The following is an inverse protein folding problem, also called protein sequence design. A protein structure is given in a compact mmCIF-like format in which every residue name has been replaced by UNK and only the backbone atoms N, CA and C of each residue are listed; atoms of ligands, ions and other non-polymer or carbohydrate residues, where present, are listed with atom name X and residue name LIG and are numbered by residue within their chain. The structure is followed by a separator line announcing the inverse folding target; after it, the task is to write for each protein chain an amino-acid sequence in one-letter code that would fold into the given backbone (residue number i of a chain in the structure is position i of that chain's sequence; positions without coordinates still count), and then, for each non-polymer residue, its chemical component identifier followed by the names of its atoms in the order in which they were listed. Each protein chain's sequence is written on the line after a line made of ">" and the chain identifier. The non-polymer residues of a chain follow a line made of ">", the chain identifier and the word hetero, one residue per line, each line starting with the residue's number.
data_IF_131858079350
#
_entry.id   IF_131858079350
#
_cell.length_a   1.000
_cell.length_b   1.000
_cell.length_c   1.000
_cell.angle_alpha   90.00
_cell.angle_beta   90.00
_cell.angle_gamma   90.00
#
_symmetry.space_group_name_H-M   'P 1'
#
loop_
_entity.id
_entity.type
_entity.pdbx_description
1 polymer ?
#
# COMPACT_ATOMS: atom_id res chain seq x y z
N UNK A 1 16.57 -2.59 -17.43
CA UNK A 1 16.14 -3.93 -16.47
C UNK A 1 15.19 -3.21 -14.97
N UNK A 2 13.59 -3.15 -14.61
CA UNK A 2 13.11 -3.13 -13.35
C UNK A 2 14.26 -3.61 -12.16
N UNK A 3 14.43 -3.37 -11.16
CA UNK A 3 14.81 -3.06 -10.05
C UNK A 3 13.77 -3.67 -8.87
N UNK A 4 14.03 -4.13 -7.94
CA UNK A 4 13.44 -4.72 -6.63
C UNK A 4 13.39 -3.01 -5.83
N UNK A 5 12.22 -2.86 -5.50
CA UNK A 5 12.29 -1.46 -4.43
C UNK A 5 11.51 -2.05 -3.18
N UNK A 6 11.77 -1.57 -2.32
CA UNK A 6 10.78 -2.01 -0.66
C UNK A 6 9.67 -0.52 -0.90
N UNK A 7 9.03 -0.90 0.07
CA UNK A 7 8.16 0.27 0.71
C UNK A 7 8.58 1.06 1.73
N UNK A 8 8.06 1.84 1.97
CA UNK A 8 8.98 2.88 2.88
C UNK A 8 8.95 2.57 4.34
N UNK A 9 7.66 1.77 4.95
CA UNK A 9 7.13 1.47 6.25
C UNK A 9 6.61 0.44 5.95
N UNK A 10 6.62 -0.40 7.24
CA UNK A 10 6.80 -1.64 7.68
C UNK A 10 4.87 -1.72 8.30
N UNK A 11 4.56 -2.71 7.23
CA UNK A 11 2.72 -3.10 7.67
C UNK A 11 2.72 -4.20 8.90
N UNK A 12 1.88 -4.48 9.95
CA UNK A 12 1.45 -5.29 10.53
C UNK A 12 0.73 -5.90 10.02
N UNK A 13 0.75 -6.87 9.02
CA UNK A 13 0.07 -8.22 8.60
C UNK A 13 -0.61 -9.20 8.94
N UNK A 14 -1.87 -10.15 9.05
CA UNK A 14 -2.45 -10.63 9.63
C UNK A 14 -1.67 -12.24 8.77
N UNK A 15 -1.25 -12.69 9.80
CA UNK A 15 -0.43 -14.02 9.56
C UNK A 15 -0.89 -15.19 8.97
N UNK A 16 -2.27 -15.25 8.60
CA UNK A 16 -3.38 -16.17 8.11
C UNK A 16 -3.27 -16.25 6.65
N UNK A 17 -3.14 -14.34 6.13
CA UNK A 17 -2.98 -14.19 4.79
C UNK A 17 -1.64 -14.12 4.36
N UNK A 18 -0.77 -14.04 5.20
CA UNK A 18 1.13 -14.94 4.98
C UNK A 18 1.18 -16.43 4.66
N UNK A 19 1.08 -17.18 5.25
CA UNK A 19 1.15 -18.27 5.33
C UNK A 19 0.25 -19.15 4.11
N UNK A 20 -0.70 -18.44 3.00
CA UNK A 20 -1.54 -18.60 1.87
C UNK A 20 -0.51 -18.06 0.90
N UNK A 21 0.76 -17.32 0.92
CA UNK A 21 1.22 -16.69 -0.10
C UNK A 21 2.60 -17.66 -0.35
N UNK A 22 2.94 -18.35 -1.80
CA UNK A 22 3.67 -19.17 -2.50
C UNK A 22 4.94 -18.75 -1.83
N UNK A 23 5.66 -19.31 -1.38
CA UNK A 23 7.24 -19.33 -1.33
C UNK A 23 8.20 -18.90 -2.78
N UNK A 24 9.14 -18.11 -2.11
CA UNK A 24 10.16 -17.79 -3.77
C UNK A 24 10.91 -19.07 -4.10
N UNK A 25 11.05 -20.23 -2.77
CA UNK A 25 12.14 -21.50 -2.93
C UNK A 25 11.41 -22.44 -3.86
N UNK A 26 9.85 -22.56 -3.63
CA UNK A 26 8.97 -23.10 -4.12
C UNK A 26 8.33 -22.83 -5.29
N UNK A 27 8.86 -21.85 -6.10
CA UNK A 27 8.51 -21.54 -7.49
C UNK A 27 9.63 -21.47 -8.32
N UNK A 28 10.37 -22.84 -8.46
CA UNK A 28 11.24 -23.28 -9.29
C UNK A 28 10.58 -23.46 -10.80
N UNK A 29 11.64 -22.55 -11.86
CA UNK A 29 11.11 -22.72 -13.20
C UNK A 29 11.18 -21.85 -14.15
N UNK A 30 10.92 -20.19 -14.02
CA UNK A 30 11.30 -19.22 -14.52
C UNK A 30 11.98 -17.67 -13.93
N UNK A 31 11.97 -17.98 -12.70
CA UNK A 31 12.10 -16.74 -11.93
C UNK A 31 13.81 -16.87 -11.78
N UNK A 32 14.25 -17.55 -11.93
CA UNK A 32 15.91 -17.40 -11.06
C UNK A 32 16.24 -16.84 -12.29
N UNK A 33 16.79 -16.82 -13.65
CA UNK A 33 17.02 -15.96 -14.56
C UNK A 33 17.48 -14.33 -13.98
N UNK A 34 16.05 -13.54 -13.56
CA UNK A 34 15.83 -12.42 -13.01
C UNK A 34 16.50 -11.63 -11.92
N UNK A 35 15.86 -12.71 -11.02
CA UNK A 35 16.24 -12.42 -9.86
C UNK A 35 17.75 -12.20 -9.12
N UNK A 36 18.45 -13.37 -9.92
CA UNK A 36 20.17 -13.32 -9.27
C UNK A 36 20.69 -12.23 -9.89
N UNK A 37 20.71 -11.73 -10.91
CA UNK A 37 21.52 -10.79 -11.47
C UNK A 37 21.10 -9.15 -11.00
N UNK A 38 20.19 -8.63 -10.66
CA UNK A 38 19.75 -7.54 -9.91
C UNK A 38 20.24 -7.37 -8.16
N UNK A 39 21.21 -6.81 -7.89
CA UNK A 39 21.66 -6.68 -6.26
C UNK A 39 20.46 -6.22 -5.41
N UNK A 40 19.94 -7.73 -4.62
CA UNK A 40 18.75 -7.38 -4.22
C UNK A 40 19.58 -6.61 -2.84
N UNK A 41 18.71 -5.49 -2.16
CA UNK A 41 19.46 -4.66 -1.30
C UNK A 41 19.51 -5.91 -0.02
N UNK A 42 20.53 -5.80 0.89
CA UNK A 42 20.62 -6.88 1.64
C UNK A 42 19.48 -6.96 3.08
N UNK A 43 18.50 -8.05 2.42
CA UNK A 43 17.39 -8.02 3.37
C UNK A 43 17.69 -9.40 4.72
N UNK A 44 17.62 -8.27 5.54
CA UNK A 44 18.31 -8.94 6.58
C UNK A 44 17.31 -10.51 7.06
N UNK A 45 17.75 -11.78 7.62
CA UNK A 45 16.99 -12.38 7.25
C UNK A 45 16.03 -12.74 8.55
N UNK A 46 15.91 -11.32 9.29
CA UNK A 46 14.65 -11.35 10.32
C UNK A 46 13.66 -10.90 9.73
N UNK A 47 13.63 -10.25 9.15
CA UNK A 47 12.43 -9.62 8.35
C UNK A 47 11.50 -10.19 7.27
N UNK A 48 10.46 -9.71 7.70
CA UNK A 48 9.28 -10.42 6.54
C UNK A 48 8.99 -10.19 5.28
N UNK A 49 9.64 -10.13 4.43
CA UNK A 49 9.44 -9.64 2.67
C UNK A 49 8.37 -10.08 2.00
N UNK A 50 7.14 -9.53 1.45
CA UNK A 50 6.33 -9.63 0.25
C UNK A 50 6.62 -9.25 -0.99
N UNK A 51 6.93 -10.36 -2.05
CA UNK A 51 6.64 -9.41 -3.32
C UNK A 51 5.62 -9.61 -3.68
N UNK A 52 5.43 -8.03 -3.87
CA UNK A 52 3.60 -8.13 -4.66
C UNK A 52 3.96 -7.92 -6.18
N UNK A 53 3.34 -8.45 -6.77
CA UNK A 53 3.41 -8.69 -8.67
C UNK A 53 2.23 -7.62 -8.48
N UNK A 54 2.64 -7.03 -9.88
CA UNK A 54 1.83 -5.99 -10.78
C UNK A 54 0.72 -7.03 -11.20
N UNK A 55 -0.86 -6.44 -11.17
CA UNK A 55 -1.64 -6.95 -12.12
C UNK A 55 -0.95 -6.63 -13.61
N UNK A 56 -0.50 -7.44 -14.11
CA UNK A 56 -0.66 -7.23 -15.93
C UNK A 56 -1.49 -7.05 -16.84
N UNK A 57 -2.69 -6.70 -16.29
CA UNK A 57 -4.24 -6.71 -17.46
C UNK A 57 -3.84 -4.93 -17.20
N UNK A 58 -3.46 -4.03 -15.88
CA UNK A 58 -3.60 -2.93 -15.91
C UNK A 58 -2.94 -1.45 -16.16
N UNK A 59 -1.74 -2.56 -16.84
CA UNK A 59 -0.61 -1.93 -18.19
C UNK A 59 -0.69 -2.12 -19.61
N UNK A 60 -1.56 -3.18 -19.95
CA UNK A 60 -2.06 -3.10 -21.44
C UNK A 60 -3.13 -3.73 -21.75
N UNK A 61 -3.96 -2.65 -22.18
CA UNK A 61 -5.64 -2.92 -22.25
C UNK A 61 -6.40 -4.00 -23.30
N UNK A 62 -5.38 -5.52 -22.68
CA UNK A 62 -6.29 -6.46 -23.33
C UNK A 62 -6.11 -8.05 -22.46
N UNK A 63 -6.90 -8.21 -22.44
CA UNK A 63 -7.45 -9.92 -22.06
C UNK A 63 -6.98 -9.88 -20.33
N UNK A 64 -7.85 -10.02 -19.51
CA UNK A 64 -8.06 -11.25 -18.40
C UNK A 64 -6.63 -12.10 -18.31
N UNK A 65 -5.69 -11.19 -17.99
CA UNK A 65 -4.56 -11.73 -17.36
C UNK A 65 -4.64 -12.05 -15.68
N UNK A 66 -4.44 -13.66 -15.16
CA UNK A 66 -4.96 -13.85 -14.31
C UNK A 66 -3.64 -13.18 -13.52
N UNK A 67 -3.90 -12.41 -12.39
CA UNK A 67 -2.77 -11.47 -11.57
C UNK A 67 -1.57 -12.15 -11.20
N UNK A 68 -0.78 -12.48 -10.92
CA UNK A 68 0.22 -13.43 -10.93
C UNK A 68 0.37 -12.87 -8.96
N UNK A 69 0.16 -14.24 -8.18
CA UNK A 69 -0.45 -13.95 -7.11
C UNK A 69 1.20 -13.43 -6.00
N UNK A 70 1.21 -12.76 -4.90
CA UNK A 70 1.91 -12.29 -4.30
C UNK A 70 3.13 -13.76 -3.76
N UNK A 71 4.06 -13.13 -3.73
CA UNK A 71 5.30 -14.32 -3.56
C UNK A 71 6.04 -13.67 -2.24
N UNK A 72 6.02 -14.92 -0.61
CA UNK A 72 7.01 -14.59 0.25
C UNK A 72 8.30 -14.79 -0.18
N UNK A 73 9.12 -13.46 0.17
CA UNK A 73 10.63 -13.59 0.02
C UNK A 73 11.75 -13.92 1.31
N UNK A 74 11.07 -13.56 2.19
CA UNK A 74 11.73 -13.75 3.12
C UNK A 74 10.79 -14.20 4.64
N UNK A 75 11.07 -14.61 5.71
CA UNK A 75 10.82 -14.76 7.09
C UNK A 75 9.94 -16.09 7.02
N UNK A 76 10.07 -16.89 5.78
CA UNK A 76 8.60 -18.62 6.23
C UNK A 76 8.67 -19.34 7.48
N UNK A 77 9.80 -19.05 8.22
CA UNK A 77 9.83 -19.63 9.95
C UNK A 77 8.77 -18.60 10.01
N UNK A 78 9.61 -17.25 10.44
CA UNK A 78 8.87 -16.65 11.60
C UNK A 78 6.60 -16.52 11.17
N UNK A 79 6.64 -16.90 9.92
CA UNK A 79 5.01 -17.04 9.34
C UNK A 79 4.46 -18.24 10.08
N UNK A 80 5.33 -19.17 9.98
CA UNK A 80 4.77 -20.35 9.99
C UNK A 80 5.02 -20.71 11.63
N UNK A 81 5.48 -20.26 12.21
CA UNK A 81 5.40 -20.09 13.62
C UNK A 81 4.01 -19.13 14.62
N UNK A 82 3.68 -18.30 13.79
CA UNK A 82 2.73 -17.46 13.97
C UNK A 82 1.34 -18.13 14.50
N UNK A 83 0.91 -17.52 15.19
CA UNK A 83 -0.69 -18.00 15.43
C UNK A 83 -1.52 -17.27 13.79
N UNK A 84 -2.36 -18.10 13.15
CA UNK A 84 -3.14 -17.40 12.13
C UNK A 84 -3.70 -16.22 12.72
N UNK A 85 -4.02 -15.13 14.36
CA UNK A 85 -4.37 -14.14 14.35
C UNK A 85 -3.38 -13.18 15.13
N UNK A 86 -2.16 -13.25 14.79
CA UNK A 86 -1.07 -13.01 14.85
C UNK A 86 -0.99 -11.54 13.64
N UNK A 87 -0.53 -10.50 13.83
CA UNK A 87 -0.20 -9.54 12.97
C UNK A 87 1.78 -9.22 13.00
N UNK A 88 1.92 -10.07 12.04
CA UNK A 88 3.82 -9.61 11.74
C UNK A 88 3.96 -8.45 11.22
N UNK A 89 4.81 -7.82 11.53
CA UNK A 89 5.70 -6.90 10.51
C UNK A 89 6.50 -7.43 9.41
N UNK A 90 5.54 -6.39 8.54
CA UNK A 90 6.06 -7.06 6.91
C UNK A 90 6.45 -5.97 5.84
N UNK A 91 7.49 -5.96 5.67
CA UNK A 91 7.91 -4.89 4.52
C UNK A 91 7.80 -5.44 2.76
N UNK A 92 6.83 -4.65 2.18
CA UNK A 92 6.26 -5.42 0.89
C UNK A 92 7.84 -4.41 0.00
N UNK A 93 7.57 -5.45 -1.28
CA UNK A 93 8.68 -5.29 -2.40
C UNK A 93 8.14 -5.26 -3.82
N UNK A 94 8.30 -4.41 -4.53
CA UNK A 94 7.70 -4.52 -5.74
C UNK A 94 8.78 -4.12 -7.07
N UNK A 95 8.83 -4.01 -8.02
CA UNK A 95 9.64 -4.28 -9.02
C UNK A 95 9.28 -3.11 -9.80
N UNK A 96 10.05 -1.77 -9.57
CA UNK A 96 10.48 -0.56 -9.65
C UNK A 96 11.27 -0.02 -11.04
N UNK A 97 11.39 0.80 -11.62
CA UNK A 97 12.67 1.54 -12.25
C UNK A 97 13.66 1.84 -11.90
N UNK A 98 14.71 2.05 -12.35
CA UNK A 98 15.94 2.57 -11.76
C UNK A 98 15.83 3.79 -10.83
N UNK A 99 16.53 4.03 -9.99
CA UNK A 99 16.00 5.34 -9.35
C UNK A 99 16.44 6.78 -10.10
N UNK A 100 17.29 6.74 -11.11
CA UNK A 100 17.24 7.69 -12.31
C UNK A 100 16.37 8.15 -13.01
N UNK A 101 15.64 6.85 -13.71
CA UNK A 101 14.48 6.73 -14.32
C UNK A 101 13.25 7.79 -13.65
N UNK A 102 13.05 7.09 -12.25
CA UNK A 102 11.84 7.20 -11.49
C UNK A 102 11.92 8.79 -11.33
N UNK A 103 12.95 9.30 -11.12
CA UNK A 103 13.33 10.92 -10.51
C UNK A 103 12.83 11.48 -11.64
N UNK A 104 12.95 11.71 -12.64
CA UNK A 104 12.51 12.15 -13.91
C UNK A 104 10.96 11.75 -14.08
N UNK A 105 10.96 10.20 -14.25
CA UNK A 105 9.27 10.55 -14.17
C UNK A 105 8.43 10.79 -13.13
N UNK A 106 9.00 10.75 -12.20
CA UNK A 106 8.28 11.69 -10.89
C UNK A 106 8.06 13.35 -10.77
N UNK A 107 8.69 13.50 -11.50
CA UNK A 107 8.98 15.33 -12.05
C UNK A 107 7.57 15.67 -12.87
N UNK A 108 7.29 14.76 -13.50
CA UNK A 108 6.18 15.16 -14.07
C UNK A 108 4.61 14.30 -13.99
N UNK A 109 3.82 14.86 -13.56
CA UNK A 109 2.92 14.23 -13.32
C UNK A 109 1.75 13.88 -14.00
N UNK A 110 1.38 14.02 -15.56
CA UNK A 110 0.93 13.31 -16.35
C UNK A 110 1.53 11.87 -16.62
N UNK A 111 3.50 12.14 -16.66
CA UNK A 111 3.69 10.73 -17.10
C UNK A 111 3.93 9.99 -15.77
N UNK A 112 4.20 10.40 -14.29
CA UNK A 112 4.49 9.68 -12.99
C UNK A 112 2.91 8.53 -13.19
N UNK A 113 1.67 9.17 -13.36
CA UNK A 113 0.32 8.31 -13.55
C UNK A 113 0.16 7.01 -14.44
N UNK A 114 1.11 7.03 -16.04
CA UNK A 114 1.41 6.06 -16.73
C UNK A 114 2.21 5.20 -15.99
N UNK A 115 2.75 5.41 -14.99
CA UNK A 115 3.87 4.06 -14.09
C UNK A 115 3.19 3.79 -13.30
N UNK A 116 2.11 4.00 -12.48
CA UNK A 116 1.66 3.45 -11.41
C UNK A 116 1.20 1.90 -11.83
N UNK A 117 1.95 1.00 -10.51
CA UNK A 117 2.03 -0.54 -10.33
C UNK A 117 0.77 -0.71 -9.88
N UNK A 118 -0.12 -1.54 -10.01
CA UNK A 118 -1.65 -1.46 -9.07
C UNK A 118 -1.46 -3.40 -8.39
N UNK A 119 -1.38 -2.94 -7.66
CA UNK A 119 -1.44 -4.76 -7.12
C UNK A 119 -3.06 -5.11 -6.44
N UNK A 120 -3.12 -6.18 -6.60
CA UNK A 120 -5.13 -6.13 -6.57
C UNK A 120 -5.05 -7.20 -4.99
N UNK A 121 -4.16 -7.58 -4.78
CA UNK A 121 -4.16 -8.52 -3.37
C UNK A 121 -4.02 -7.48 -1.88
N UNK A 122 -5.34 -7.84 -1.49
CA UNK A 122 -5.91 -7.17 0.04
C UNK A 122 -5.31 -7.76 1.07
N UNK A 123 -4.70 -7.03 2.20
CA UNK A 123 -4.21 -7.15 3.39
C UNK A 123 -4.92 -6.72 4.41
N UNK A 124 -5.16 -7.36 5.45
CA UNK A 124 -5.80 -7.37 6.96
C UNK A 124 -4.54 -6.74 7.86
N UNK A 125 -4.87 -5.48 7.87
CA UNK A 125 -3.78 -4.59 9.63
C UNK A 125 -4.51 -3.87 10.45
N UNK A 126 -3.93 -3.41 11.04
CA UNK A 126 -4.30 -2.73 12.58
C UNK A 126 -4.46 -1.69 11.96
N UNK A 127 -5.47 -0.67 12.46
CA UNK A 127 -5.70 0.80 12.38
C UNK A 127 -4.60 1.01 13.01
N UNK A 128 -4.42 0.99 14.03
CA UNK A 128 -3.19 1.45 14.88
C UNK A 128 -1.57 1.61 14.04
N UNK A 129 -1.51 0.25 13.24
CA UNK A 129 -0.36 0.56 12.77
C UNK A 129 -0.31 1.41 11.81
N UNK A 130 -1.24 1.58 10.71
CA UNK A 130 -1.83 2.63 9.62
C UNK A 130 -1.24 4.13 10.60
N UNK A 131 -1.78 4.32 11.68
CA UNK A 131 -2.22 6.12 12.36
C UNK A 131 -0.24 6.13 12.48
N UNK A 132 0.60 4.45 12.99
CA UNK A 132 1.48 5.03 13.65
C UNK A 132 2.79 4.89 12.23
N UNK A 133 2.32 4.32 11.09
CA UNK A 133 3.55 5.32 10.26
C UNK A 133 3.15 6.27 8.99
N UNK A 134 1.73 7.07 9.66
CA UNK A 134 1.96 9.21 9.41
C UNK A 134 1.34 8.45 8.25
N UNK A 135 0.58 7.36 7.11
CA UNK A 135 0.46 7.76 6.04
C UNK A 135 -0.47 8.22 5.57
N UNK A 136 -1.76 8.83 6.50
CA UNK A 136 -2.37 9.78 6.10
C UNK A 136 -1.92 11.03 5.42
N UNK A 137 -3.08 11.81 4.71
CA UNK A 137 -2.36 13.20 4.52
C UNK A 137 -3.01 14.39 5.47
N UNK A 138 -4.09 13.78 6.08
CA UNK A 138 -4.99 14.73 6.96
C UNK A 138 -5.79 13.58 7.74
N UNK A 139 -6.00 13.93 8.75
CA UNK A 139 -7.23 13.20 9.14
C UNK A 139 -8.55 14.12 8.73
N UNK A 140 -9.43 12.93 8.32
CA UNK A 140 -10.71 13.47 7.87
C UNK A 140 -12.26 13.53 9.18
N UNK A 141 -12.70 14.08 9.32
CA UNK A 141 -13.82 14.14 10.18
C UNK A 141 -14.94 14.59 9.68
N UNK A 142 -16.24 14.68 10.08
CA UNK A 142 -17.40 15.11 9.84
C UNK A 142 -17.35 16.93 9.41
N UNK A 143 -16.55 17.78 10.07
CA UNK A 143 -16.57 19.04 10.03
C UNK A 143 -15.61 19.27 8.64
N UNK A 144 -14.77 18.28 8.16
CA UNK A 144 -13.66 18.84 7.20
C UNK A 144 -14.11 17.54 5.67
N UNK A 145 -14.98 16.81 6.01
CA UNK A 145 -15.55 15.68 5.68
C UNK A 145 -15.70 16.81 3.72
N UNK A 146 -14.91 15.51 2.58
CA UNK A 146 -15.57 16.22 1.36
C UNK A 146 -15.52 17.59 0.99
N UNK A 147 -14.35 18.58 1.87
CA UNK A 147 -13.92 20.00 1.46
C UNK A 147 -12.77 19.69 0.19
N UNK A 148 -13.21 19.65 -0.70
CA UNK A 148 -12.27 19.59 -2.33
C UNK A 148 -11.59 21.25 -2.42
N UNK A 149 -10.53 21.51 -2.55
CA UNK A 149 -9.98 22.93 -3.11
C UNK A 149 -10.11 23.10 -4.68
N UNK A 150 -10.61 22.01 -5.65
CA UNK A 150 -10.90 22.47 -6.89
C UNK A 150 -12.17 22.48 -6.72
N UNK A 151 -13.05 23.51 -7.22
CA UNK A 151 -14.12 23.87 -7.40
C UNK A 151 -15.01 23.20 -8.24
N UNK A 152 -14.34 21.98 -9.43
CA UNK A 152 -15.23 21.05 -10.21
C UNK A 152 -15.73 20.12 -9.22
N UNK A 153 -15.06 20.11 -8.01
CA UNK A 153 -15.83 18.50 -7.47
C UNK A 153 -16.23 19.01 -6.16
N UNK A 154 -16.14 20.61 -5.91
CA UNK A 154 -17.25 20.88 -4.61
C UNK A 154 -18.59 20.28 -4.46
N UNK A 155 -18.71 20.07 -3.53
CA UNK A 155 -20.63 19.76 -3.27
C UNK A 155 -20.90 20.70 -1.94
N UNK A 156 -22.10 20.71 -2.23
CA UNK A 156 -22.59 21.59 -0.91
C UNK A 156 -22.22 20.62 0.64
N UNK A 157 -22.48 21.66 1.76
CA UNK A 157 -22.62 21.36 3.16
C UNK A 157 -23.68 20.23 3.45
N UNK A 158 -24.14 20.54 3.34
CA UNK A 158 -25.15 19.49 3.53
C UNK A 158 -25.19 18.07 2.63
N UNK A 159 -24.81 18.03 1.61
CA UNK A 159 -24.52 16.88 0.95
C UNK A 159 -23.18 16.38 1.68
N UNK A 160 -22.07 16.85 1.88
CA UNK A 160 -20.69 16.35 2.45
C UNK A 160 -21.40 15.81 3.73
N UNK A 161 -21.88 16.30 4.71
CA UNK A 161 -22.25 16.01 5.80
C UNK A 161 -23.61 14.56 5.72
N UNK A 162 -24.33 14.63 4.67
CA UNK A 162 -25.10 13.67 4.30
C UNK A 162 -24.21 12.34 4.07
N UNK A 163 -23.31 12.58 2.89
CA UNK A 163 -22.26 11.37 2.21
C UNK A 163 -21.65 10.39 3.56
N UNK A 164 -21.09 11.73 4.57
CA UNK A 164 -20.09 11.49 5.88
C UNK A 164 -21.10 10.43 7.00
N UNK A 165 -22.18 10.91 6.99
CA UNK A 165 -23.48 10.32 8.20
C UNK A 165 -23.41 8.93 7.26
N UNK A 166 -24.49 8.73 6.22
CA UNK A 166 -24.32 7.21 5.40
C UNK A 166 -22.99 6.58 5.34
N UNK A 167 -22.06 7.31 5.35
CA UNK A 167 -20.15 6.19 5.39
C UNK A 167 -20.51 5.55 6.67
N UNK A 168 -20.55 6.55 7.78
CA UNK A 168 -20.24 6.50 9.53
C UNK A 168 -21.71 5.61 9.71
N UNK A 169 -22.93 5.56 9.77
CA UNK A 169 -23.90 4.59 10.08
C UNK A 169 -23.48 3.24 9.49
N UNK A 170 -23.13 3.31 8.18
CA UNK A 170 -23.38 1.80 7.56
C UNK A 170 -21.74 1.24 8.45
N UNK A 171 -20.80 1.66 8.52
CA UNK A 171 -19.58 1.24 9.20
C UNK A 171 -20.36 1.16 10.69
N UNK A 172 -20.93 1.93 11.54
CA UNK A 172 -21.67 1.28 12.82
C UNK A 172 -22.80 0.60 12.64
N UNK A 173 -23.14 0.28 11.81
CA UNK A 173 -24.29 -1.01 11.57
C UNK A 173 -23.38 -2.18 11.23
N UNK A 174 -22.61 -2.20 9.94
CA UNK A 174 -22.43 -3.06 9.74
C UNK A 174 -20.94 -3.88 9.76
N UNK A 175 -20.21 -3.02 10.75
CA UNK A 175 -18.77 -2.96 10.69
C UNK A 175 -17.83 -2.42 9.59
N UNK A 176 -16.72 -2.39 9.61
CA UNK A 176 -15.76 -2.08 8.14
C UNK A 176 -15.92 -3.42 7.25
N UNK A 177 -16.17 -2.71 6.12
CA UNK A 177 -16.33 -3.71 5.11
C UNK A 177 -14.83 -4.04 4.58
N UNK A 178 -14.25 -5.75 4.51
CA UNK A 178 -13.29 -5.80 4.16
C UNK A 178 -12.71 -5.71 2.72
N UNK A 179 -14.06 -6.01 1.84
CA UNK A 179 -14.10 -6.14 0.27
C UNK A 179 -13.83 -4.86 -0.21
N UNK A 180 -13.94 -3.60 0.03
CA UNK A 180 -13.87 -2.63 -0.05
C UNK A 180 -12.00 -1.95 0.61
N UNK A 181 -11.51 -2.19 0.74
CA UNK A 181 -9.89 -1.82 0.95
C UNK A 181 -9.38 -0.46 1.10
N UNK A 182 -8.76 0.08 1.80
CA UNK A 182 -8.08 1.59 1.81
C UNK A 182 -7.18 1.44 0.99
N UNK A 183 -7.01 2.31 0.17
CA UNK A 183 -5.63 1.81 -0.91
C UNK A 183 -4.49 3.00 -0.32
N UNK A 184 -3.76 2.34 0.04
CA UNK A 184 -2.13 2.93 0.21
C UNK A 184 -0.88 2.87 -1.02
N UNK A 185 -0.53 3.83 -1.37
CA UNK A 185 0.65 4.31 -2.35
C UNK A 185 1.66 4.42 -2.53
N UNK A 186 2.75 3.22 -2.27
CA UNK A 186 4.00 2.86 -2.03
C UNK A 186 5.01 4.21 -2.40
N UNK A 187 5.66 4.67 -1.75
CA UNK A 187 6.96 5.43 -2.47
C UNK A 187 6.18 6.94 -2.90
N UNK A 188 5.09 7.18 -2.75
CA UNK A 188 4.07 8.13 -3.34
C UNK A 188 4.93 9.80 -3.25
N UNK A 189 5.33 9.80 -2.29
CA UNK A 189 5.97 11.67 -1.90
C UNK A 189 7.39 11.48 -2.77
N UNK A 190 7.40 11.89 -3.39
CA UNK A 190 9.31 12.14 -4.33
C UNK A 190 9.77 10.33 -4.07
N UNK A 191 9.02 9.24 -4.59
CA UNK A 191 9.52 7.87 -4.58
C UNK A 191 10.32 7.61 -3.11
N UNK A 192 9.71 8.19 -1.93
CA UNK A 192 10.65 7.71 -1.03
C UNK A 192 9.45 7.38 0.44
N UNK A 193 8.46 8.10 0.72
CA UNK A 193 7.31 7.56 1.46
C UNK A 193 6.16 7.41 0.96
N UNK A 194 5.45 6.47 1.98
CA UNK A 194 4.69 5.62 1.17
C UNK A 194 2.95 6.92 1.74
N UNK A 195 2.08 6.89 1.06
CA UNK A 195 1.30 7.58 1.46
C UNK A 195 -0.22 7.27 1.32
N UNK A 196 -1.93 7.24 1.97
CA UNK A 196 -3.00 6.84 1.83
C UNK A 196 -3.09 7.35 0.15
N UNK A 197 -3.82 6.66 -0.49
CA UNK A 197 -4.66 7.37 -1.81
C UNK A 197 -5.77 7.27 -1.90
N UNK A 198 -6.62 6.32 -0.92
CA UNK A 198 -7.98 6.46 -1.13
C UNK A 198 -8.02 5.99 0.41
N UNK A 199 -9.24 6.59 1.25
CA UNK A 199 -9.72 6.11 2.18
C UNK A 199 -9.48 6.66 3.46
N UNK A 200 -9.57 8.05 3.14
CA UNK A 200 -8.96 9.13 4.24
C UNK A 200 -10.46 9.04 4.99
N UNK A 201 -11.37 9.28 4.51
CA UNK A 201 -12.71 9.30 5.05
C UNK A 201 -13.01 8.00 6.29
N UNK A 202 -12.74 6.88 5.56
CA UNK A 202 -13.12 5.50 6.33
C UNK A 202 -11.77 5.00 7.35
N UNK A 203 -10.93 5.75 7.13
CA UNK A 203 -9.78 6.11 8.63
C UNK A 203 -10.40 6.59 9.84
N UNK A 204 -11.01 7.95 9.55
CA UNK A 204 -11.45 8.84 10.42
C UNK A 204 -12.71 8.09 11.43
N UNK A 205 -13.24 7.52 10.79
CA UNK A 205 -14.71 7.19 11.06
C UNK A 205 -14.28 5.62 11.93
N UNK A 206 -12.91 4.66 11.47
CA UNK A 206 -12.51 3.56 11.61
C UNK A 206 -12.11 3.90 13.55
N UNK A 207 -11.45 5.36 13.21
CA UNK A 207 -10.65 5.89 14.64
C UNK A 207 -11.87 6.17 15.50
N UNK A 208 -12.73 6.48 15.05
CA UNK A 208 -14.23 7.29 15.84
C UNK A 208 -14.86 6.08 16.52
N UNK A 209 -14.95 4.71 15.83
CA UNK A 209 -15.67 3.81 15.89
C UNK A 209 -15.20 3.16 16.42
N UNK A 210 -13.32 3.49 16.77
CA UNK A 210 -12.99 1.91 17.33
C UNK A 210 -13.09 0.79 16.81
N UNK A 211 -12.76 0.50 15.49
CA UNK A 211 -12.63 -0.59 14.33
C UNK A 211 -10.56 -0.86 14.68
N UNK A 212 -10.71 -2.05 14.97
CA UNK A 212 -9.53 -2.71 15.44
C UNK A 212 -8.20 -2.77 13.89
N UNK A 213 -9.32 -3.56 13.04
CA UNK A 213 -8.65 -4.38 11.44
C UNK A 213 -9.42 -3.76 10.50
N UNK A 214 -8.70 -2.96 9.88
CA UNK A 214 -8.79 -2.52 8.42
C UNK A 214 -8.31 -3.62 7.35
N UNK A 215 -8.35 -3.57 6.13
CA UNK A 215 -8.07 -3.69 4.91
C UNK A 215 -7.30 -3.24 3.89
N UNK A 216 -6.24 -3.22 3.45
CA UNK A 216 -5.41 -2.56 2.40
C UNK A 216 -5.24 -3.29 1.15
N UNK A 217 -5.19 -2.33 0.33
CA UNK A 217 -4.26 -2.57 -0.97
C UNK A 217 -3.46 -1.38 -1.62
N UNK A 218 -2.48 -2.25 -2.07
CA UNK A 218 -1.13 -1.25 -2.73
C UNK A 218 -0.93 -0.94 -4.20
N UNK A 219 -1.23 0.66 -4.40
CA UNK A 219 -0.32 0.58 -5.34
C UNK A 219 1.24 1.63 -5.24
N UNK A 220 1.83 1.50 -6.01
CA UNK A 220 3.62 1.79 -6.25
C UNK A 220 3.46 2.79 -7.26
N UNK A 221 4.13 3.83 -7.07
CA UNK A 221 5.20 4.74 -8.12
C UNK A 221 6.54 3.95 -8.16
N UNK A 222 7.53 4.72 -9.18
CA UNK A 222 8.65 4.27 -9.33
C UNK A 222 9.46 4.88 -8.28
N UNK A 223 10.32 3.78 -7.25
CA UNK A 223 10.94 4.64 -6.53
C UNK A 223 12.26 5.63 -6.52
N UNK A 224 12.43 6.50 -6.09
CA UNK A 224 13.22 7.31 -6.35
C UNK A 224 14.65 7.74 -6.02
N UNK A 225 15.59 8.13 -5.78
CA UNK A 225 16.50 8.33 -4.94
C UNK A 225 16.08 8.30 -3.11
N UNK A 226 16.94 7.79 -2.10
CA UNK A 226 16.86 8.04 -1.16
C UNK A 226 17.07 9.39 -0.54
N UNK A 227 18.15 10.06 -0.91
CA UNK A 227 18.34 11.37 -0.13
C UNK A 227 16.88 12.42 0.09
N UNK A 228 16.18 12.29 -1.00
CA UNK A 228 14.53 13.26 -0.64
C UNK A 228 13.80 12.41 0.26
N UNK A 229 14.33 11.66 1.02
CA UNK A 229 13.42 11.27 2.85
C UNK A 229 14.36 12.49 3.45
N UNK A 230 14.97 13.05 3.54
CA UNK A 230 15.80 14.47 4.30
C UNK A 230 14.30 15.64 3.97
N UNK A 231 13.90 15.54 2.88
CA UNK A 231 13.13 16.21 2.43
C UNK A 231 11.68 16.06 2.71
N UNK A 232 11.02 15.08 3.07
CA UNK A 232 10.10 14.64 3.28
C UNK A 232 9.73 13.94 4.77
N UNK A 233 10.36 14.24 5.81
CA UNK A 233 10.45 14.36 7.13
C UNK A 233 9.98 15.35 7.61
N UNK A 234 8.62 15.64 7.59
CA UNK A 234 7.78 16.84 8.73
C UNK A 234 8.92 17.22 9.64
N UNK A 235 9.13 18.13 9.95
CA UNK A 235 9.51 18.75 11.18
C UNK A 235 7.91 18.48 12.06
N UNK A 236 8.59 17.71 13.17
CA UNK A 236 7.16 17.43 14.02
C UNK A 236 7.42 19.13 14.90
N UNK A 237 6.05 19.60 14.54
CA UNK A 237 5.93 20.84 15.38
C UNK A 237 4.22 20.77 16.30
#
# INVERSE_FOLDING_TARGET
>A
MKKLALSSEIYLIKASELKRLPRAAEINGNISGTLAASAAPQVSSREITVLLNADAAAASGDKEVVPAADVLLSGAETVSAAADRDFLPVRFAYRSYPAWQAFFINLIKPVKRKFYSVFPSTYTTTLASLLANNITRGERNEQNAYQWTNKKWQISREEAHRRYSDLYNSIKANGYDAKSPMLVMLNRKFGVKDQLLQGHHRIGICKALNVNEVSISFWAVPRSFGFFKLFTKRKIS
#
